data_IF_062077119081
#
_entry.id   IF_062077119081
#
_cell.length_a   1.000
_cell.length_b   1.000
_cell.length_c   1.000
_cell.angle_alpha   90.00
_cell.angle_beta   90.00
_cell.angle_gamma   90.00
#
_symmetry.space_group_name_H-M   'P 1'
#
loop_
_entity.id
_entity.type
_entity.pdbx_description
1 polymer ?
#
# COMPACT_ATOMS: atom_id res chain seq x y z
N UNK A 1 16.69 4.82 0.43
CA UNK A 1 16.05 3.21 0.76
C UNK A 1 15.00 3.28 1.47
N UNK A 2 13.57 2.92 1.01
CA UNK A 2 11.97 3.70 1.60
C UNK A 2 12.40 2.48 2.88
N UNK A 3 11.65 3.36 4.05
CA UNK A 3 11.42 2.81 5.85
C UNK A 3 10.19 2.57 5.61
N UNK A 4 9.68 1.48 6.38
CA UNK A 4 8.18 1.45 7.10
C UNK A 4 8.81 2.15 8.64
N UNK A 5 7.73 2.09 9.27
CA UNK A 5 7.76 2.18 10.97
C UNK A 5 6.39 1.60 11.06
N UNK A 6 6.21 0.92 12.22
CA UNK A 6 4.70 0.21 12.84
C UNK A 6 4.66 0.97 14.28
N UNK A 7 4.07 1.73 14.82
CA UNK A 7 3.98 1.26 16.16
C UNK A 7 1.97 0.73 16.64
N UNK A 8 2.90 -0.64 17.34
CA UNK A 8 1.47 -1.29 17.71
C UNK A 8 1.09 -0.85 19.35
N UNK A 9 -0.07 -0.54 19.43
CA UNK A 9 -0.83 -0.31 20.73
C UNK A 9 -2.14 -1.31 21.06
N UNK A 10 -2.41 -1.02 22.12
CA UNK A 10 -3.69 -2.11 22.51
C UNK A 10 -4.51 -1.79 21.63
N UNK A 11 -4.99 -0.49 21.59
CA UNK A 11 -6.12 0.16 20.87
C UNK A 11 -6.03 0.74 19.77
N UNK A 12 -5.13 1.02 19.21
CA UNK A 12 -4.58 1.29 17.64
C UNK A 12 -3.33 0.86 17.32
N UNK A 13 -2.92 0.52 15.87
CA UNK A 13 -1.68 1.04 15.03
C UNK A 13 -1.57 2.32 14.16
N UNK A 14 -0.35 2.52 14.44
CA UNK A 14 0.24 3.66 13.81
C UNK A 14 1.26 2.70 12.75
N UNK A 15 0.70 3.61 11.04
CA UNK A 15 2.28 3.28 10.30
C UNK A 15 2.27 4.63 9.64
N UNK A 16 3.62 4.92 9.81
CA UNK A 16 4.08 5.85 8.98
C UNK A 16 5.25 5.12 8.06
N UNK A 17 5.59 5.72 6.65
CA UNK A 17 6.29 5.46 5.23
C UNK A 17 6.97 6.36 4.80
N UNK A 18 8.44 6.45 5.04
CA UNK A 18 9.06 7.26 4.27
C UNK A 18 9.59 6.53 2.42
N UNK A 19 9.43 7.01 1.54
CA UNK A 19 9.85 6.90 0.30
C UNK A 19 11.34 7.61 -0.21
N UNK A 20 11.83 6.62 -0.34
CA UNK A 20 13.23 7.09 -1.22
C UNK A 20 12.80 6.84 -2.32
N UNK A 21 12.75 7.50 -3.39
CA UNK A 21 12.07 7.35 -4.66
C UNK A 21 13.04 8.70 -5.66
N UNK A 22 13.19 8.45 -6.88
CA UNK A 22 13.67 9.45 -7.42
C UNK A 22 13.42 10.87 -7.57
N UNK A 23 14.16 11.59 -7.47
CA UNK A 23 13.56 13.21 -7.67
C UNK A 23 12.65 13.42 -8.80
N UNK A 24 12.82 12.99 -9.98
CA UNK A 24 11.99 12.80 -11.56
C UNK A 24 11.65 12.49 -11.43
N UNK A 25 10.60 11.60 -10.20
CA UNK A 25 9.16 10.89 -10.78
C UNK A 25 8.07 11.59 -10.25
N UNK A 26 6.97 11.67 -10.87
CA UNK A 26 6.10 12.74 -10.79
C UNK A 26 5.25 11.94 -10.28
N UNK A 27 4.47 12.38 -8.93
CA UNK A 27 3.47 12.02 -8.12
C UNK A 27 2.46 13.41 -7.67
N UNK A 28 1.20 12.82 -7.02
CA UNK A 28 0.28 13.44 -6.47
C UNK A 28 0.05 12.76 -4.62
N UNK A 29 0.06 13.73 -3.77
CA UNK A 29 0.17 13.77 -2.28
C UNK A 29 -1.40 12.96 -2.26
N UNK A 30 -0.88 12.38 -1.13
CA UNK A 30 -2.76 11.24 -0.43
C UNK A 30 -3.88 12.21 -0.59
N UNK A 31 -4.90 11.60 -1.27
CA UNK A 31 -5.94 12.18 -1.65
C UNK A 31 -6.91 11.18 -2.25
N UNK A 32 -8.28 11.50 -2.56
CA UNK A 32 -9.68 10.27 -3.60
C UNK A 32 -9.27 10.63 -4.78
N UNK A 33 -8.08 10.42 -5.52
CA UNK A 33 -7.33 10.53 -6.80
C UNK A 33 -8.50 9.34 -7.44
N UNK A 34 -9.27 8.43 -6.79
CA UNK A 34 -9.20 6.62 -7.61
C UNK A 34 -10.48 6.73 -7.45
N UNK A 35 -11.35 7.14 -8.52
CA UNK A 35 -12.63 7.48 -8.97
C UNK A 35 -13.69 6.18 -8.88
N UNK A 36 -12.97 5.04 -9.51
CA UNK A 36 -13.16 3.60 -9.29
C UNK A 36 -13.06 2.96 -8.20
N UNK A 37 -12.40 3.34 -7.28
CA UNK A 37 -12.27 3.05 -6.03
C UNK A 37 -12.98 4.14 -4.58
N UNK A 38 -14.01 4.51 -4.65
CA UNK A 38 -14.48 5.18 -3.77
C UNK A 38 -14.51 4.64 -2.22
N UNK A 39 -13.79 5.75 -1.51
CA UNK A 39 -12.94 5.71 -0.40
C UNK A 39 -11.67 5.14 0.18
N UNK A 40 -10.96 4.76 -1.07
CA UNK A 40 -9.59 4.68 -1.07
C UNK A 40 -8.88 6.33 -0.79
N UNK A 41 -8.08 6.78 0.36
CA UNK A 41 -7.17 7.77 0.12
C UNK A 41 -5.58 7.28 0.04
N UNK A 42 -5.14 7.67 -1.14
CA UNK A 42 -3.80 6.93 -1.08
C UNK A 42 -3.03 8.11 -2.00
N UNK A 43 -1.73 7.89 -2.11
CA UNK A 43 -0.41 8.99 -3.40
C UNK A 43 -1.05 8.45 -4.73
N UNK A 44 -0.88 9.38 -5.66
CA UNK A 44 -0.83 8.77 -6.86
C UNK A 44 0.57 8.82 -7.58
N UNK A 45 0.91 7.80 -8.03
CA UNK A 45 1.94 8.00 -9.08
C UNK A 45 1.85 8.22 -10.36
N UNK A 46 1.83 8.98 -10.76
CA UNK A 46 1.98 9.94 -12.14
C UNK A 46 2.58 9.22 -13.18
N UNK A 47 3.70 8.76 -12.17
CA UNK A 47 4.61 7.50 -13.72
C UNK A 47 4.28 6.31 -13.94
N UNK A 48 4.16 5.29 -12.76
CA UNK A 48 3.71 3.81 -12.84
C UNK A 48 2.26 3.34 -12.43
N UNK A 49 0.94 4.99 -12.88
CA UNK A 49 -0.37 4.34 -12.02
C UNK A 49 -0.54 4.02 -11.17
N UNK A 50 0.36 3.60 -10.21
CA UNK A 50 -0.02 2.73 -8.42
C UNK A 50 -0.27 4.08 -7.43
N UNK A 51 0.05 3.31 -6.03
CA UNK A 51 0.88 3.63 -5.11
C UNK A 51 1.39 3.28 -4.17
N UNK A 52 2.11 3.82 -3.33
CA UNK A 52 2.96 3.55 -2.40
C UNK A 52 2.53 2.90 -1.07
N UNK A 53 1.66 3.89 -0.63
CA UNK A 53 0.91 3.57 0.56
C UNK A 53 -0.48 4.20 0.25
N UNK A 54 -1.84 3.56 0.60
CA UNK A 54 -3.03 4.37 1.23
C UNK A 54 -3.65 3.29 2.10
N UNK A 55 -5.16 3.94 2.41
CA UNK A 55 -6.30 3.76 3.07
C UNK A 55 -7.37 3.50 2.07
N UNK A 56 -8.38 2.63 2.76
CA UNK A 56 -9.73 2.39 2.39
C UNK A 56 -10.74 3.01 3.66
N UNK A 57 -11.89 2.99 3.77
CA UNK A 57 -13.02 3.19 4.32
C UNK A 57 -13.40 2.25 5.49
N UNK A 58 -12.86 1.26 4.88
CA UNK A 58 -12.56 -0.44 6.23
C UNK A 58 -11.62 -0.11 6.72
N UNK A 59 -11.11 0.83 7.21
CA UNK A 59 -9.55 0.99 7.84
C UNK A 59 -8.29 0.26 7.39
N UNK A 60 -8.62 -0.41 6.24
CA UNK A 60 -7.36 -1.18 5.43
C UNK A 60 -6.34 -0.48 5.05
N UNK A 61 -5.05 -0.96 5.67
CA UNK A 61 -3.98 0.03 5.61
C UNK A 61 -2.91 -0.92 4.61
N UNK A 62 -2.30 -0.41 3.50
CA UNK A 62 -1.33 -1.02 2.72
C UNK A 62 -0.25 -0.46 2.24
N UNK A 63 0.81 -0.84 2.07
CA UNK A 63 2.12 -0.50 1.78
C UNK A 63 2.86 -1.34 0.84
N UNK A 64 3.55 -0.71 0.57
CA UNK A 64 4.54 -1.45 -0.78
C UNK A 64 5.96 -0.62 -0.15
N UNK A 65 6.93 -1.28 -0.58
CA UNK A 65 8.57 -1.00 -0.72
C UNK A 65 9.29 -1.73 -1.40
N UNK A 66 10.23 -1.62 -2.46
CA UNK A 66 11.07 -1.58 -2.84
C UNK A 66 12.53 -2.39 -2.36
N UNK A 67 12.76 -3.78 -2.55
CA UNK A 67 13.85 -4.49 -2.15
C UNK A 67 15.72 -3.91 -2.92
N UNK A 68 16.27 -3.95 -2.16
CA UNK A 68 17.96 -3.68 -2.66
C UNK A 68 17.63 -4.21 -4.27
N UNK A 69 18.20 -3.48 -4.46
CA UNK A 69 18.64 -3.62 -6.46
C UNK A 69 17.59 -3.74 -6.86
N UNK A 70 16.49 -3.29 -7.00
CA UNK A 70 14.92 -3.62 -7.37
C UNK A 70 14.52 -2.46 -8.34
N UNK A 71 14.85 -1.09 -7.85
CA UNK A 71 14.29 0.08 -8.15
C UNK A 71 14.37 0.40 -9.91
N UNK A 72 13.72 0.95 -10.33
CA UNK A 72 12.84 1.96 -11.68
C UNK A 72 12.41 0.01 -12.32
N UNK A 73 12.04 0.33 -13.71
CA UNK A 73 10.88 -0.74 -14.60
C UNK A 73 11.85 -1.61 -14.97
N UNK A 74 11.11 -3.07 -15.30
CA UNK A 74 12.02 -3.91 -15.62
C UNK A 74 11.05 -4.53 -16.86
N UNK A 75 11.65 -5.23 -17.84
CA UNK A 75 10.69 -5.70 -18.88
C UNK A 75 9.83 -7.12 -18.35
N UNK A 76 8.78 -6.91 -19.22
CA UNK A 76 7.81 -8.00 -18.59
C UNK A 76 7.34 -8.13 -17.07
N UNK A 77 7.52 -6.63 -16.42
CA UNK A 77 7.59 -6.94 -15.20
C UNK A 77 6.43 -5.67 -14.63
N UNK A 78 5.21 -5.95 -13.91
CA UNK A 78 4.24 -4.76 -13.85
C UNK A 78 4.40 -4.01 -12.20
N UNK A 79 4.10 -2.78 -12.69
CA UNK A 79 4.29 -1.56 -11.39
C UNK A 79 4.21 -2.33 -9.88
N UNK A 80 4.87 -2.44 -9.25
CA UNK A 80 4.50 -2.45 -8.28
C UNK A 80 3.23 -1.69 -7.09
N UNK A 81 3.37 -0.67 -7.93
CA UNK A 81 2.22 0.36 -7.31
C UNK A 81 1.02 -0.20 -7.40
N UNK A 82 0.48 -1.14 -8.02
CA UNK A 82 -0.71 -2.01 -8.09
C UNK A 82 -0.90 -3.00 -7.06
N UNK A 83 -0.31 -3.43 -6.58
CA UNK A 83 -0.50 -4.29 -4.98
C UNK A 83 -0.77 -3.46 -3.65
N UNK A 84 -0.84 -2.20 -3.44
CA UNK A 84 -1.51 -1.96 -2.80
C UNK A 84 -2.74 -1.32 -3.26
N UNK A 85 -3.33 -1.17 -4.36
CA UNK A 85 -4.27 -1.25 -4.94
C UNK A 85 -5.43 -2.44 -4.72
N UNK A 86 -4.59 -3.28 -5.18
CA UNK A 86 -5.34 -4.74 -5.17
C UNK A 86 -5.87 -4.84 -3.54
N UNK A 87 -4.76 -4.91 -2.57
CA UNK A 87 -5.20 -5.11 -1.13
C UNK A 87 -6.41 -4.16 -0.94
N UNK A 88 -6.91 -2.82 -1.22
CA UNK A 88 -7.58 -1.64 -0.93
C UNK A 88 -8.75 -1.85 -1.51
N UNK A 89 -8.83 -2.71 -2.04
CA UNK A 89 -10.38 -3.43 -2.32
C UNK A 89 -10.95 -4.19 -1.06
N UNK A 90 -10.14 -5.01 -0.43
CA UNK A 90 -10.79 -5.70 0.89
C UNK A 90 -11.05 -4.88 1.80
N UNK A 91 -11.89 -5.70 2.67
CA UNK A 91 -12.55 -4.82 3.68
C UNK A 91 -12.17 -5.52 5.21
N UNK A 92 -11.55 -6.30 5.21
CA UNK A 92 -10.38 -6.62 6.14
C UNK A 92 -8.68 -6.67 5.79
N UNK A 93 -7.81 -6.52 6.60
CA UNK A 93 -6.36 -6.62 6.66
C UNK A 93 -5.73 -8.17 6.09
N UNK A 94 -6.72 -8.89 6.63
CA UNK A 94 -6.24 -10.38 6.69
C UNK A 94 -7.25 -10.57 5.39
N UNK A 95 -8.08 -10.49 4.58
CA UNK A 95 -8.85 -10.46 3.00
C UNK A 95 -7.47 -9.95 1.91
N UNK A 96 -6.90 -8.78 2.72
CA UNK A 96 -5.97 -7.80 1.70
C UNK A 96 -4.70 -8.90 1.74
N UNK A 97 -3.91 -9.43 2.54
CA UNK A 97 -3.10 -10.09 2.27
C UNK A 97 -3.31 -11.36 1.73
N UNK A 98 -4.38 -12.06 2.48
CA UNK A 98 -4.83 -13.15 1.18
C UNK A 98 -5.16 -12.89 -0.58
N UNK A 99 -5.62 -11.84 -0.26
CA UNK A 99 -5.66 -11.45 -1.94
C UNK A 99 -4.43 -11.61 -2.76
N UNK A 100 -3.07 -10.93 -2.13
CA UNK A 100 -2.04 -10.47 -2.55
C UNK A 100 -1.12 -11.78 -2.55
N UNK A 101 -1.22 -12.43 -1.68
CA UNK A 101 -0.32 -13.79 -1.31
C UNK A 101 -0.92 -15.03 -2.00
N UNK A 102 -2.17 -14.92 -3.02
CA UNK A 102 -2.83 -15.58 -4.01
C UNK A 102 -1.83 -15.21 -5.36
N UNK A 103 -1.21 -13.82 -5.72
CA UNK A 103 -1.18 -13.60 -6.86
C UNK A 103 0.96 -14.53 -7.15
N UNK A 104 0.77 -14.49 -8.75
CA UNK A 104 1.96 -14.65 -8.70
C UNK A 104 3.11 -13.45 -8.61
N UNK A 105 4.05 -13.94 -7.33
CA UNK A 105 5.05 -12.93 -7.09
C UNK A 105 5.84 -12.34 -8.20
N UNK A 106 5.83 -13.57 -9.04
CA UNK A 106 7.26 -13.20 -10.70
C UNK A 106 6.54 -12.09 -11.30
N UNK A 107 5.23 -12.33 -11.57
CA UNK A 107 5.23 -10.94 -12.49
C UNK A 107 5.50 -9.49 -11.90
N UNK A 108 5.88 -9.38 -11.19
CA UNK A 108 6.45 -7.70 -10.31
C UNK A 108 8.14 -7.78 -9.81
N UNK A 109 9.01 -7.21 -9.94
CA UNK A 109 9.91 -7.22 -9.13
C UNK A 109 10.09 -7.53 -7.83
N UNK A 110 10.66 -7.56 -6.99
CA UNK A 110 11.13 -7.84 -5.69
C UNK A 110 11.15 -7.03 -4.65
N UNK A 111 9.74 -7.03 -3.60
CA UNK A 111 9.07 -6.10 -2.78
C UNK A 111 8.92 -6.72 -1.40
N UNK A 112 8.53 -5.89 -0.78
CA UNK A 112 8.21 -6.05 0.97
C UNK A 112 6.94 -5.39 0.40
N UNK A 113 5.60 -6.22 1.30
CA UNK A 113 4.21 -5.47 1.97
C UNK A 113 4.33 -5.72 2.90
N UNK A 114 3.19 -4.48 3.58
CA UNK A 114 3.15 -4.38 5.17
C UNK A 114 1.58 -3.77 5.34
N UNK A 115 1.33 -4.90 5.24
CA UNK A 115 -0.20 -4.79 6.12
C UNK A 115 -0.78 -4.49 7.97
N UNK A 116 -0.75 -3.53 8.37
CA UNK A 116 -1.19 -4.09 9.72
C UNK A 116 -2.56 -4.09 10.08
N UNK A 117 -2.63 -5.32 11.06
CA UNK A 117 -3.85 -5.70 11.12
C UNK A 117 -4.02 -5.47 12.62
N UNK A 118 -5.27 -4.76 13.21
CA UNK A 118 -5.95 -4.39 14.30
C UNK A 118 -7.36 -5.09 14.39
N UNK A 119 -7.40 -5.87 15.72
CA UNK A 119 -8.26 -6.36 16.37
C UNK A 119 -9.14 -5.06 16.63
N UNK A 120 -10.50 -4.72 15.91
CA UNK A 120 -11.03 -3.74 16.53
C UNK A 120 -11.98 -3.97 17.81
N UNK A 121 -11.35 -3.97 18.88
CA UNK A 121 -11.68 -4.08 19.83
C UNK A 121 -13.15 -2.95 19.91
N UNK A 122 -14.29 -3.28 19.93
CA UNK A 122 -15.98 -2.63 19.70
C UNK A 122 -15.94 -1.36 21.00
N UNK A 123 -15.59 -0.09 20.70
CA UNK A 123 -16.62 0.50 21.11
C UNK A 123 -16.14 2.43 20.23
N UNK A 124 -16.49 2.41 19.20
CA UNK A 124 -16.75 4.30 19.19
C UNK A 124 -18.21 3.67 18.99
N UNK A 125 -18.43 4.21 20.59
CA UNK A 125 -19.65 5.39 20.99
C UNK A 125 -19.44 6.79 20.40
N UNK A 126 -20.35 7.46 19.78
CA UNK A 126 -20.57 8.70 19.23
C UNK A 126 -20.13 9.85 19.90
#
# INVERSE_FOLDING_TARGET
MCTVVVLIRPDYVLLAANRDERIDRAWDPPASWWPDRPGVVAGRDRTGGGTWMGLNRHGVIATVLNRPGTLGPAAGKQSRGELPLLALEQATARDAADAVMRLDAGAWRPFNMVWPTGQAHGSYAA
#
